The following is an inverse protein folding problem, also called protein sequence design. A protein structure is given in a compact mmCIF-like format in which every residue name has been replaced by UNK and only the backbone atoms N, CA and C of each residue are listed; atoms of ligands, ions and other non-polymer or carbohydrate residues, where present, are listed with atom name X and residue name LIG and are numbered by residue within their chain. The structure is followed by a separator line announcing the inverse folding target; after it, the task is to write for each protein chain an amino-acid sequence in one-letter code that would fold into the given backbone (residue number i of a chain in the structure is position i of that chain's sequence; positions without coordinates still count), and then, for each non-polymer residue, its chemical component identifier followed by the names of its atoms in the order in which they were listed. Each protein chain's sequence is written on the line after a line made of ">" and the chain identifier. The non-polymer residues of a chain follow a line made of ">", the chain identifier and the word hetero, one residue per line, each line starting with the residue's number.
data_IF_363466434014
#
_entry.id   IF_363466434014
#
_cell.length_a   1.000
_cell.length_b   1.000
_cell.length_c   1.000
_cell.angle_alpha   90.00
_cell.angle_beta   90.00
_cell.angle_gamma   90.00
#
_symmetry.space_group_name_H-M   'P 1'
#
loop_
_entity.id
_entity.type
_entity.pdbx_description
1 polymer ?
#
# COMPACT_ATOMS: atom_id res chain seq x y z
N UNK A 1 4.98 9.18 -4.73
CA UNK A 1 3.84 9.61 -5.06
C UNK A 1 3.12 10.43 -3.59
N UNK A 2 2.35 11.65 -4.47
CA UNK A 2 2.15 12.92 -3.62
C UNK A 2 0.65 12.17 -3.14
N UNK A 3 0.38 12.67 -2.01
CA UNK A 3 -0.83 12.44 -1.38
C UNK A 3 -2.50 12.54 -2.50
N UNK A 4 -2.93 11.75 -2.49
CA UNK A 4 -4.48 11.63 -3.63
C UNK A 4 -5.27 11.92 -2.82
N UNK A 5 -6.24 13.32 -3.14
CA UNK A 5 -7.41 13.31 -2.01
C UNK A 5 -8.87 13.38 -3.40
N UNK A 6 -9.93 12.14 -3.65
CA UNK A 6 -10.22 11.96 -4.43
C UNK A 6 -11.93 12.07 -3.67
N UNK A 7 -12.61 12.54 -4.50
CA UNK A 7 -14.35 12.59 -4.40
C UNK A 7 -15.18 11.30 -4.09
N UNK A 8 -14.95 10.71 -2.86
CA UNK A 8 -15.29 9.03 -2.93
C UNK A 8 -16.40 8.81 -3.83
N UNK A 9 -17.35 9.43 -4.15
CA UNK A 9 -18.33 9.04 -5.25
C UNK A 9 -17.64 8.96 -6.52
N UNK A 10 -16.24 9.02 -7.14
CA UNK A 10 -15.84 8.88 -8.17
C UNK A 10 -14.83 7.45 -8.17
N UNK A 11 -14.53 7.05 -7.08
CA UNK A 11 -13.45 5.45 -6.78
C UNK A 11 -14.67 4.77 -6.61
N UNK A 12 -13.78 3.82 -7.69
CA UNK A 12 -14.49 2.06 -7.82
C UNK A 12 -14.17 1.42 -6.55
N UNK A 13 -14.29 1.61 -5.42
CA UNK A 13 -13.98 1.31 -4.37
C UNK A 13 -13.68 -0.32 -4.17
N UNK A 14 -15.04 -1.26 -4.62
CA UNK A 14 -14.82 -2.58 -4.54
C UNK A 14 -14.27 -2.87 -5.56
N UNK A 15 -13.81 -2.42 -6.92
CA UNK A 15 -13.08 -2.85 -7.76
C UNK A 15 -11.61 -3.07 -7.30
N UNK A 16 -11.08 -1.55 -6.35
CA UNK A 16 -9.62 -1.15 -6.16
C UNK A 16 -9.55 -2.50 -4.85
N UNK A 17 -10.74 -2.93 -3.84
CA UNK A 17 -10.58 -3.67 -2.94
C UNK A 17 -10.58 -5.45 -4.03
N UNK A 18 -10.89 -5.38 -4.94
CA UNK A 18 -11.36 -6.56 -6.15
C UNK A 18 -10.15 -7.01 -5.85
N UNK A 19 -9.01 -5.72 -6.75
CA UNK A 19 -7.59 -5.95 -7.28
C UNK A 19 -6.65 -6.18 -6.44
N UNK A 20 -6.63 -5.72 -5.67
CA UNK A 20 -5.82 -6.25 -4.08
C UNK A 20 -5.56 -7.52 -4.31
N UNK A 21 -7.00 -7.66 -3.16
CA UNK A 21 -7.09 -8.90 -2.96
C UNK A 21 -6.99 -10.24 -4.15
N UNK A 22 -7.14 -10.02 -5.45
CA UNK A 22 -6.95 -10.53 -6.33
C UNK A 22 -5.44 -10.97 -6.66
N UNK A 23 -4.53 -10.19 -6.41
CA UNK A 23 -3.36 -9.89 -6.47
C UNK A 23 -2.99 -10.92 -5.60
N UNK A 24 -3.12 -10.33 -3.99
CA UNK A 24 -2.59 -11.45 -2.92
C UNK A 24 -3.14 -13.20 -3.04
N UNK A 25 -4.37 -13.32 -3.62
CA UNK A 25 -4.77 -14.89 -3.94
C UNK A 25 -3.76 -15.52 -4.93
N UNK A 26 -3.58 -14.91 -6.61
CA UNK A 26 -2.46 -15.17 -7.06
C UNK A 26 -0.91 -15.11 -6.72
N UNK A 27 -0.41 -14.83 -5.45
CA UNK A 27 0.85 -14.92 -4.89
C UNK A 27 0.34 -15.86 -3.93
N UNK A 28 -0.41 -16.12 -3.15
CA UNK A 28 -0.94 -17.52 -2.12
C UNK A 28 -0.89 -16.77 -0.98
N UNK A 29 -0.75 -15.51 -1.02
CA UNK A 29 -0.96 -13.88 0.29
C UNK A 29 -2.07 -14.40 0.73
N UNK A 30 -2.54 -14.43 2.27
CA UNK A 30 -4.05 -13.83 2.86
C UNK A 30 -4.19 -12.79 2.46
N UNK A 31 -5.50 -12.21 2.36
CA UNK A 31 -6.26 -10.79 2.47
C UNK A 31 -5.75 -10.51 3.88
N UNK A 32 -5.50 -11.06 5.05
CA UNK A 32 -5.04 -10.51 6.72
C UNK A 32 -4.18 -9.80 6.73
N UNK A 33 -3.25 -9.64 5.23
CA UNK A 33 -1.73 -8.56 4.84
C UNK A 33 -2.46 -7.08 4.78
N UNK A 34 -3.87 -6.98 4.53
CA UNK A 34 -4.44 -5.47 4.62
C UNK A 34 -4.76 -5.37 5.97
N UNK A 35 -3.68 -4.81 6.45
CA UNK A 35 -3.88 -4.04 8.08
C UNK A 35 -4.82 -2.76 8.66
N UNK A 36 -5.33 -2.86 9.61
CA UNK A 36 -5.43 -1.41 9.86
C UNK A 36 -4.56 -0.73 10.09
N UNK A 37 -4.46 0.69 9.99
CA UNK A 37 -3.62 1.75 10.78
C UNK A 37 -3.89 2.30 11.82
N UNK A 38 -3.40 1.99 13.02
CA UNK A 38 -3.01 2.50 14.25
C UNK A 38 -2.04 3.93 14.16
N UNK A 39 -0.98 4.06 13.12
CA UNK A 39 -0.14 5.39 13.87
C UNK A 39 0.81 5.18 12.99
N UNK A 40 1.99 5.81 12.54
CA UNK A 40 3.23 5.97 11.68
C UNK A 40 3.96 4.93 12.86
N UNK A 41 4.61 4.12 12.90
CA UNK A 41 5.77 3.36 13.80
C UNK A 41 5.15 2.59 14.52
N UNK A 42 3.94 2.50 14.37
CA UNK A 42 2.85 1.62 15.47
C UNK A 42 3.19 0.19 14.86
N UNK A 43 2.99 -0.86 15.11
CA UNK A 43 3.21 -2.70 14.82
C UNK A 43 1.97 -2.42 14.18
N UNK A 44 2.06 -3.32 12.74
CA UNK A 44 0.88 -3.86 12.24
C UNK A 44 0.32 -4.51 13.00
N UNK A 45 -1.34 -4.56 13.26
CA UNK A 45 -2.11 -5.59 13.99
C UNK A 45 -2.93 -6.34 12.90
N UNK A 46 -2.23 -7.33 12.26
CA UNK A 46 -3.21 -8.43 10.95
C UNK A 46 -4.18 -8.82 11.39
N UNK A 47 -5.29 -8.72 10.59
CA UNK A 47 -6.75 -9.30 11.97
C UNK A 47 -6.44 -10.59 11.09
N UNK A 48 -7.43 -11.86 11.22
CA UNK A 48 -7.84 -12.56 11.01
C UNK A 48 -8.17 -13.41 9.91
N UNK A 49 -7.46 -14.24 9.16
CA UNK A 49 -7.55 -14.93 7.70
C UNK A 49 -9.03 -14.83 7.10
N UNK A 50 -10.07 -14.63 8.08
CA UNK A 50 -11.81 -15.19 7.63
C UNK A 50 -12.31 -14.01 7.75
N UNK A 51 -13.18 -13.42 6.65
CA UNK A 51 -14.50 -12.49 6.74
C UNK A 51 -14.10 -11.31 7.17
N UNK A 52 -13.40 -10.52 6.39
CA UNK A 52 -13.16 -9.00 6.75
C UNK A 52 -14.08 -8.41 5.92
N UNK A 53 -14.85 -7.93 5.75
CA UNK A 53 -15.92 -6.42 5.04
C UNK A 53 -14.12 -4.93 5.18
N UNK A 54 -13.82 -5.13 4.14
CA UNK A 54 -12.77 -4.00 4.02
C UNK A 54 -13.41 -2.67 3.73
N UNK A 55 -14.40 -2.89 2.65
CA UNK A 55 -15.16 -1.43 2.66
C UNK A 55 -16.27 -1.02 3.87
N UNK A 56 -16.93 -1.87 4.65
CA UNK A 56 -17.35 -1.78 5.91
C UNK A 56 -16.34 -1.08 7.11
N UNK A 57 -15.51 -1.74 7.02
CA UNK A 57 -13.97 -0.99 7.44
C UNK A 57 -13.78 0.29 7.41
N UNK A 58 -13.49 0.88 6.11
CA UNK A 58 -12.93 1.96 5.46
C UNK A 58 -14.46 2.96 5.65
N UNK A 59 -15.50 2.63 4.96
CA UNK A 59 -16.76 3.50 5.04
C UNK A 59 -17.33 3.66 5.99
N UNK A 60 -17.90 2.68 6.74
CA UNK A 60 -18.91 2.84 8.01
C UNK A 60 -17.93 3.00 9.15
N UNK A 61 -17.03 1.90 9.46
CA UNK A 61 -15.94 2.11 10.40
C UNK A 61 -15.11 3.15 11.00
N UNK A 62 -14.68 3.82 9.60
CA UNK A 62 -13.57 5.32 9.49
C UNK A 62 -12.50 4.66 9.79
N UNK A 63 -11.97 3.39 9.21
CA UNK A 63 -10.69 2.69 9.41
C UNK A 63 -10.09 3.29 8.56
N UNK A 64 -8.27 3.46 8.89
CA UNK A 64 -7.84 4.04 8.05
C UNK A 64 -6.73 2.52 7.58
N UNK A 65 -6.90 2.01 6.19
CA UNK A 65 -6.18 0.54 6.01
C UNK A 65 -5.33 0.90 5.23
N UNK A 66 -3.91 -0.47 5.61
CA UNK A 66 -3.02 -0.32 4.45
C UNK A 66 -2.98 -1.41 3.82
N UNK A 67 -3.32 -1.02 2.19
CA UNK A 67 -3.44 -1.65 0.83
C UNK A 67 -1.91 -2.05 0.43
N UNK A 68 -1.14 -3.17 0.76
CA UNK A 68 -0.08 -3.20 -0.20
C UNK A 68 -0.45 -3.75 -1.22
N UNK A 69 0.47 -3.07 -2.21
CA UNK A 69 0.45 -3.09 -3.74
C UNK A 69 1.75 -3.89 -4.49
N UNK A 70 2.62 -4.64 -3.62
CA UNK A 70 3.60 -5.50 -3.80
C UNK A 70 3.30 -6.63 -2.98
N UNK A 71 3.98 -7.39 -3.38
CA UNK A 71 4.96 -8.81 -2.34
C UNK A 71 5.99 -8.25 -1.53
N UNK A 72 6.34 -8.98 -1.12
CA UNK A 72 7.56 -9.23 0.25
C UNK A 72 8.45 -8.97 -0.61
N UNK A 73 9.68 -8.48 -0.59
CA UNK A 73 10.60 -8.19 -1.14
C UNK A 73 11.87 -8.85 -0.26
N UNK A 74 12.24 -9.70 -1.43
CA UNK A 74 13.03 -10.88 -0.98
C UNK A 74 14.44 -10.53 -1.84
N UNK A 75 14.96 -9.58 -2.74
CA UNK A 75 15.99 -9.08 -3.09
C UNK A 75 15.68 -9.41 -4.48
N UNK A 76 14.90 -9.72 -4.95
CA UNK A 76 14.77 -9.77 -6.46
C UNK A 76 13.55 -8.97 -7.33
N UNK A 77 13.21 -8.75 -8.29
CA UNK A 77 12.04 -8.41 -8.69
C UNK A 77 10.84 -9.19 -7.79
N UNK A 78 10.20 -7.84 -7.74
CA UNK A 78 9.01 -7.81 -6.71
C UNK A 78 7.62 -7.97 -7.89
N UNK A 79 6.98 -8.58 -7.42
CA UNK A 79 5.63 -8.83 -8.28
C UNK A 79 4.92 -7.66 -7.37
N UNK A 80 3.85 -7.22 -8.35
CA UNK A 80 2.67 -5.91 -8.12
C UNK A 80 1.61 -6.07 -8.47
N UNK A 81 0.80 -5.36 -7.87
CA UNK A 81 -0.92 -5.55 -7.66
C UNK A 81 -0.91 -4.96 -9.57
N UNK A 82 -0.58 -3.86 -10.06
CA UNK A 82 -0.39 -4.21 -11.39
C UNK A 82 -0.64 -4.76 -13.03
N UNK A 83 0.06 -5.76 -12.27
CA UNK A 83 0.65 -7.30 -13.28
C UNK A 83 2.31 -7.02 -13.68
N UNK A 84 2.73 -6.33 -13.08
CA UNK A 84 4.66 -5.77 -13.62
C UNK A 84 5.31 -6.75 -12.37
N UNK A 85 6.54 -6.71 -12.44
CA UNK A 85 7.47 -6.59 -11.45
C UNK A 85 8.32 -5.40 -11.24
N UNK A 86 8.86 -5.27 -10.48
CA UNK A 86 9.58 -3.81 -9.97
C UNK A 86 10.62 -4.41 -8.86
N UNK A 87 11.64 -4.24 -9.06
CA UNK A 87 13.23 -4.24 -8.13
C UNK A 87 13.17 -3.05 -7.64
N UNK A 88 12.61 -3.30 -6.26
CA UNK A 88 13.33 -1.87 -5.06
C UNK A 88 14.64 -1.80 -4.65
N UNK A 89 15.17 -0.85 -4.75
CA UNK A 89 16.38 -0.06 -4.57
C UNK A 89 17.17 -1.25 -3.53
N UNK A 90 18.32 -1.43 -3.79
CA UNK A 90 19.59 -1.91 -2.55
C UNK A 90 19.85 -0.76 -1.47
N UNK A 91 19.49 0.00 -0.66
CA UNK A 91 20.11 0.73 -0.23
C UNK A 91 21.73 -0.08 0.76
N UNK A 92 22.87 0.39 -0.12
CA UNK A 92 23.87 -0.25 0.71
C UNK A 92 24.17 1.09 1.57
N UNK A 93 23.74 1.12 2.76
CA UNK A 93 23.71 1.67 3.90
C UNK A 93 25.89 1.68 4.12
N UNK A 94 26.02 3.22 4.42
CA UNK A 94 27.52 3.16 4.81
C UNK A 94 26.96 3.08 6.37
N UNK A 95 27.50 3.16 7.85
CA UNK A 95 27.17 2.67 8.87
C UNK A 95 26.64 3.27 9.88
N UNK A 96 25.92 4.79 9.36
CA UNK A 96 26.54 5.81 10.22
C UNK A 96 24.92 6.61 10.20
N UNK A 97 23.77 6.32 9.57
CA UNK A 97 22.59 6.97 9.70
C UNK A 97 21.44 6.45 9.44
N UNK A 98 20.07 6.01 9.96
CA UNK A 98 19.43 5.25 10.11
C UNK A 98 18.63 5.39 8.47
N UNK A 99 18.95 4.81 7.91
CA UNK A 99 18.60 5.04 6.54
C UNK A 99 17.70 3.69 6.12
N UNK A 100 16.57 3.79 5.76
CA UNK A 100 15.61 2.75 5.74
C UNK A 100 16.45 1.57 5.01
N UNK A 101 16.71 0.39 5.40
CA UNK A 101 17.75 -0.68 4.80
C UNK A 101 16.83 -1.44 4.10
N UNK A 102 16.70 -1.56 2.49
CA UNK A 102 15.80 -2.21 1.90
C UNK A 102 16.09 -3.49 1.97
N UNK A 103 17.04 -4.58 2.90
CA UNK A 103 16.97 -5.14 3.65
C UNK A 103 15.63 -5.49 4.59
N UNK A 104 15.09 -4.58 4.67
CA UNK A 104 13.91 -4.38 6.18
C UNK A 104 12.78 -3.83 5.50
N UNK A 105 12.95 -3.21 4.27
CA UNK A 105 11.90 -3.37 3.76
C UNK A 105 10.99 -4.35 3.31
N UNK A 106 9.70 -4.55 3.94
CA UNK A 106 8.64 -5.70 3.36
C UNK A 106 7.89 -5.68 2.26
N UNK A 107 7.38 -4.70 2.52
CA UNK A 107 6.18 -4.40 1.20
C UNK A 107 6.29 -2.95 0.97
N UNK A 108 6.06 -2.41 0.11
CA UNK A 108 5.71 -0.63 -0.56
C UNK A 108 3.53 -0.96 -0.57
N UNK A 109 2.79 -0.19 -0.26
CA UNK A 109 1.47 -0.14 -0.51
C UNK A 109 0.57 1.27 -0.73
N UNK A 110 -0.11 0.90 -0.35
CA UNK A 110 -1.37 2.40 -0.01
C UNK A 110 -1.61 2.27 0.94
N UNK A 111 -1.70 3.83 2.04
CA UNK A 111 -2.51 3.97 2.94
C UNK A 111 -3.50 4.53 2.66
N UNK A 112 -4.40 3.81 2.89
CA UNK A 112 -6.43 4.49 2.41
C UNK A 112 -6.94 4.84 3.63
N UNK A 113 -7.61 6.16 3.70
CA UNK A 113 -8.74 6.41 4.41
C UNK A 113 -9.45 6.85 4.20
N UNK A 114 -10.86 7.09 4.39
CA UNK A 114 -12.31 7.96 4.22
C UNK A 114 -12.51 8.84 5.36
N UNK A 115 -12.76 10.06 5.01
CA UNK A 115 -12.94 11.57 5.46
C UNK A 115 -14.17 12.22 4.74
N UNK A 116 -15.26 12.71 5.36
CA UNK A 116 -15.73 13.46 4.76
C UNK A 116 -16.29 13.49 3.31
N UNK A 117 -16.71 12.50 2.66
CA UNK A 117 -17.15 12.09 1.57
C UNK A 117 -16.03 12.11 0.36
N UNK A 118 -14.46 12.25 0.98
CA UNK A 118 -13.28 11.88 0.47
C UNK A 118 -12.42 10.54 0.61
N UNK A 119 -12.11 10.48 -0.31
CA UNK A 119 -10.85 9.06 -0.11
C UNK A 119 -9.63 9.76 -0.52
N UNK A 120 -8.85 9.82 0.91
CA UNK A 120 -7.19 10.19 1.31
C UNK A 120 -6.47 8.79 0.42
N UNK A 121 -5.75 8.90 -0.11
CA UNK A 121 -4.43 7.71 -0.45
C UNK A 121 -2.78 8.63 -0.51
N UNK A 122 -2.36 7.65 0.37
CA UNK A 122 -1.10 7.90 0.32
C UNK A 122 -0.01 6.58 -0.15
N UNK A 123 1.08 6.87 -0.18
CA UNK A 123 2.01 5.81 -0.18
C UNK A 123 2.78 5.48 1.51
N UNK A 124 2.81 3.91 1.41
CA UNK A 124 3.19 3.76 2.36
C UNK A 124 3.79 2.87 2.43
N UNK A 125 4.98 2.46 3.62
CA UNK A 125 5.88 1.29 3.56
C UNK A 125 5.84 0.51 4.75
N UNK A 126 6.27 -0.84 4.53
CA UNK A 126 6.14 -1.81 5.73
C UNK A 126 7.79 -2.20 5.59
N UNK A 127 7.64 -1.80 6.84
CA UNK A 127 9.47 -2.47 7.52
C UNK A 127 9.23 -2.85 8.97
N UNK A 128 10.27 -3.74 8.95
CA UNK A 128 9.76 -4.26 10.20
C UNK A 128 8.57 -4.62 11.25
N UNK A 129 7.72 -5.07 10.34
CA UNK A 129 6.13 -5.40 10.67
C UNK A 129 5.51 -3.45 11.28
N UNK A 130 5.80 -2.37 11.23
CA UNK A 130 5.52 -0.97 11.08
C UNK A 130 5.24 -0.18 10.07
N UNK A 131 4.93 0.71 10.08
CA UNK A 131 4.32 1.28 8.65
C UNK A 131 4.99 3.01 8.70
N UNK A 132 5.38 3.48 7.66
CA UNK A 132 6.41 4.45 7.56
C UNK A 132 5.74 5.44 6.43
N UNK A 133 5.52 6.54 6.35
CA UNK A 133 5.05 7.19 5.28
C UNK A 133 6.31 6.91 4.12
N UNK A 134 6.13 6.61 2.64
CA UNK A 134 7.01 6.58 1.69
C UNK A 134 7.38 8.28 1.33
N UNK A 135 8.58 8.35 2.28
CA UNK A 135 9.35 9.67 1.78
C UNK A 135 10.03 10.15 0.25
N UNK A 136 9.54 11.34 -0.21
CA UNK A 136 9.63 11.15 -1.79
C UNK A 136 11.37 11.07 -2.10
N UNK A 137 11.95 11.62 -1.15
CA UNK A 137 12.85 11.64 -1.70
C UNK A 137 14.19 10.14 -2.18
N UNK A 138 13.88 9.31 -0.87
CA UNK A 138 14.68 8.26 -0.71
C UNK A 138 14.29 6.91 -1.64
N UNK A 139 12.82 6.80 -2.60
CA UNK A 139 12.35 6.46 -3.42
C UNK A 139 12.15 7.21 -5.13
N UNK A 140 12.61 7.89 -5.25
CA UNK A 140 12.81 9.03 -6.33
C UNK A 140 13.66 8.54 -7.39
N UNK A 141 12.47 8.71 -8.59
CA UNK A 141 13.36 7.74 -9.89
C UNK A 141 12.95 6.46 -9.98
N UNK A 142 12.12 5.62 -9.36
CA UNK A 142 11.98 4.85 -9.15
C UNK A 142 10.37 4.31 -10.33
N UNK A 143 10.56 3.59 -11.30
CA UNK A 143 9.44 3.72 -11.96
C UNK A 143 7.86 3.01 -11.02
N UNK A 144 8.28 2.90 -9.62
CA UNK A 144 7.09 2.71 -8.49
C UNK A 144 6.03 3.86 -8.35
N UNK A 145 6.37 4.84 -8.32
CA UNK A 145 5.58 6.23 -7.88
C UNK A 145 4.32 6.17 -9.05
N UNK A 146 5.15 6.08 -10.44
CA UNK A 146 4.15 6.23 -11.46
C UNK A 146 3.05 5.04 -12.02
N UNK A 147 3.95 3.84 -11.32
CA UNK A 147 3.02 2.78 -11.24
C UNK A 147 2.04 2.68 -10.74
N UNK A 148 2.14 3.11 -9.20
CA UNK A 148 1.05 3.30 -8.81
C UNK A 148 0.30 4.29 -8.49
N UNK A 149 0.53 5.78 -9.13
CA UNK A 149 -0.16 6.64 -9.14
C UNK A 149 -1.10 6.08 -10.77
N UNK A 150 -0.83 5.32 -11.51
CA UNK A 150 -1.33 4.70 -13.05
C UNK A 150 -2.35 3.68 -12.43
N UNK A 151 -2.01 2.59 -11.17
CA UNK A 151 -2.83 1.99 -11.01
C UNK A 151 -4.03 2.23 -10.12
N UNK A 152 -3.85 3.18 -9.01
CA UNK A 152 -4.98 4.15 -8.60
C UNK A 152 -5.98 4.41 -9.63
N UNK A 153 -5.68 5.32 -10.87
CA UNK A 153 -6.54 5.92 -12.28
C UNK A 153 -7.25 4.59 -12.50
N UNK A 154 -7.01 3.36 -12.25
CA UNK A 154 -8.01 2.68 -13.10
C UNK A 154 -9.43 2.59 -12.19
N UNK A 155 -9.36 2.84 -11.28
CA UNK A 155 -10.60 2.64 -10.34
C UNK A 155 -11.01 4.36 -10.24
N UNK A 156 -10.77 5.24 -10.28
CA UNK A 156 -11.40 6.75 -10.72
C UNK A 156 -12.15 6.85 -12.06
N UNK A 157 -13.66 6.83 -11.87
CA UNK A 157 -14.63 7.04 -13.03
C UNK A 157 -14.32 8.31 -13.40
N UNK A 158 -14.25 8.19 -15.04
CA UNK A 158 -14.24 9.59 -15.55
C UNK A 158 -15.85 10.03 -16.10
N UNK A 159 -15.81 11.04 -15.94
CA UNK A 159 -17.09 12.08 -15.87
C UNK A 159 -18.13 12.02 -17.33
#
# INVERSE_FOLDING_TARGET
>A
METLQIALHRFEMAQFIGAITRFFASQGIPPAMIAPFAGYDEPLEFGPAEERDLAAELLEEGRSLYFPFSDTNTGEAVPCADGQRYRFPVVETDETELNFCAAELESIGFLVAVARDELRIEQAVMSGGALSPAEPADWSGLALDEAMERFIRKFIGEE
#
